data_IF_575697087988
#
_entry.id   IF_575697087988
#
_cell.length_a   1.000
_cell.length_b   1.000
_cell.length_c   1.000
_cell.angle_alpha   90.00
_cell.angle_beta   90.00
_cell.angle_gamma   90.00
#
_symmetry.space_group_name_H-M   'P 1'
#
loop_
_entity.id
_entity.type
_entity.pdbx_description
1 polymer ?
#
# COMPACT_ATOMS: atom_id res chain seq x y z
N UNK A 1 -0.14 15.23 16.10
CA UNK A 1 -1.42 15.55 15.37
C UNK A 1 -1.44 16.19 14.59
N UNK A 2 -1.00 17.41 13.81
CA UNK A 2 -0.86 17.96 12.31
C UNK A 2 -0.04 17.34 11.50
N UNK A 3 1.72 17.40 12.14
CA UNK A 3 2.08 16.98 11.20
C UNK A 3 2.28 15.93 10.40
N UNK A 4 1.41 15.09 10.83
CA UNK A 4 1.50 13.31 10.17
C UNK A 4 0.67 13.44 8.78
N UNK A 5 -0.49 14.63 8.99
CA UNK A 5 -1.78 14.31 7.81
C UNK A 5 -0.75 15.36 6.75
N UNK A 6 0.33 16.28 7.27
CA UNK A 6 0.89 17.27 6.60
C UNK A 6 1.91 16.62 5.53
N UNK A 7 2.79 15.75 6.23
CA UNK A 7 3.82 14.79 5.39
C UNK A 7 3.11 13.88 4.16
N UNK A 8 2.36 13.47 4.96
CA UNK A 8 0.88 12.25 3.55
C UNK A 8 0.60 13.20 2.63
N UNK A 9 0.23 14.09 2.70
CA UNK A 9 -0.26 15.65 1.72
C UNK A 9 1.10 15.53 0.94
N UNK A 10 1.96 15.47 1.00
CA UNK A 10 2.97 16.44 0.62
C UNK A 10 3.90 14.84 -0.61
N UNK A 11 3.54 14.38 0.26
CA UNK A 11 4.67 12.65 -0.23
C UNK A 11 3.37 12.17 -1.16
N UNK A 12 1.85 12.43 -1.39
CA UNK A 12 0.74 12.39 -2.43
C UNK A 12 1.45 13.54 -3.72
N UNK A 13 1.54 14.51 -2.98
CA UNK A 13 1.83 15.93 -4.02
C UNK A 13 2.98 15.64 -4.90
N UNK A 14 3.97 15.10 -4.16
CA UNK A 14 5.26 14.79 -4.81
C UNK A 14 5.27 13.29 -5.74
N UNK A 15 4.55 12.53 -5.06
CA UNK A 15 4.00 11.38 -6.14
C UNK A 15 3.24 11.69 -7.65
N UNK A 16 2.56 12.50 -7.33
CA UNK A 16 1.66 12.89 -8.67
C UNK A 16 2.51 13.66 -9.83
N UNK A 17 3.48 14.24 -9.00
CA UNK A 17 4.48 15.03 -10.21
C UNK A 17 5.51 13.55 -10.58
N UNK A 18 5.59 12.89 -9.97
CA UNK A 18 6.89 11.63 -10.80
C UNK A 18 5.77 11.17 -11.44
N UNK A 19 5.78 11.82 -12.61
CA UNK A 19 5.21 11.50 -14.11
C UNK A 19 5.87 10.25 -14.54
N UNK A 20 7.17 9.86 -14.95
CA UNK A 20 8.44 9.32 -15.81
C UNK A 20 8.79 8.08 -14.64
N UNK A 21 8.82 8.08 -13.39
CA UNK A 21 9.63 7.40 -12.55
C UNK A 21 8.76 6.49 -11.16
N UNK A 22 7.90 6.26 -11.34
CA UNK A 22 6.96 5.66 -10.35
C UNK A 22 7.88 4.05 -10.15
N UNK A 23 8.42 3.98 -9.91
CA UNK A 23 9.13 2.90 -9.47
C UNK A 23 8.39 1.63 -8.16
N UNK A 24 8.01 0.67 -8.30
CA UNK A 24 7.46 -0.63 -7.28
C UNK A 24 7.93 -0.23 -5.41
N UNK A 25 9.46 0.93 -5.65
CA UNK A 25 9.58 1.39 -4.34
C UNK A 25 8.51 2.81 -3.84
N UNK A 26 8.22 3.86 -4.98
CA UNK A 26 7.75 4.44 -4.84
C UNK A 26 6.03 4.52 -4.62
N UNK A 27 5.37 3.21 -5.25
CA UNK A 27 4.14 2.96 -4.72
C UNK A 27 4.31 2.10 -3.48
N UNK A 28 4.91 1.54 -3.11
CA UNK A 28 5.53 0.64 -1.68
C UNK A 28 5.60 2.05 -0.66
N UNK A 29 6.16 2.62 -0.81
CA UNK A 29 6.31 4.12 -0.15
C UNK A 29 4.81 5.10 0.30
N UNK A 30 4.37 5.15 -0.86
CA UNK A 30 2.60 5.71 -0.70
C UNK A 30 1.74 4.51 0.35
N UNK A 31 1.68 3.50 -0.13
CA UNK A 31 1.10 2.55 0.73
C UNK A 31 1.25 2.44 1.98
N UNK A 32 2.57 2.17 2.36
CA UNK A 32 2.68 2.62 3.92
C UNK A 32 2.39 3.62 4.54
N UNK A 33 2.65 4.88 3.91
CA UNK A 33 2.27 6.42 4.51
C UNK A 33 0.69 6.01 4.54
N UNK A 34 0.10 5.91 3.53
CA UNK A 34 -1.38 5.71 4.00
C UNK A 34 -1.83 4.69 4.92
N UNK A 35 -1.36 3.59 5.01
CA UNK A 35 -1.36 2.73 6.24
C UNK A 35 -1.10 3.20 7.80
N UNK A 36 0.13 4.15 7.70
CA UNK A 36 0.32 4.44 9.01
C UNK A 36 -0.55 5.49 9.11
N UNK A 37 -1.30 6.58 7.94
CA UNK A 37 -1.87 7.43 8.74
C UNK A 37 -3.05 7.21 8.51
N UNK A 38 -3.90 6.13 8.45
CA UNK A 38 -5.11 6.09 8.49
C UNK A 38 -5.98 6.03 7.40
N UNK A 39 -5.32 6.34 6.24
CA UNK A 39 -5.97 6.40 4.65
C UNK A 39 -5.56 5.32 4.35
N UNK A 40 -6.57 4.27 4.76
CA UNK A 40 -6.85 2.79 4.21
C UNK A 40 -7.35 2.87 2.54
N UNK A 41 -8.44 3.28 2.45
CA UNK A 41 -8.99 4.06 0.98
C UNK A 41 -8.16 4.24 0.13
N UNK A 42 -7.30 5.16 0.43
CA UNK A 42 -6.13 5.42 -0.80
C UNK A 42 -5.22 4.69 -0.65
N UNK A 43 -4.42 4.04 -0.13
CA UNK A 43 -4.24 2.60 0.18
C UNK A 43 -4.26 1.82 -0.56
N UNK A 44 -5.52 1.23 -0.67
CA UNK A 44 -6.37 0.29 -1.80
C UNK A 44 -6.28 0.86 -2.83
N UNK A 45 -6.83 2.31 -2.93
CA UNK A 45 -6.48 2.54 -4.82
C UNK A 45 -5.09 2.35 -5.06
N UNK A 46 -4.58 2.86 -4.20
CA UNK A 46 -2.77 3.02 -4.71
C UNK A 46 -2.56 1.40 -5.04
N UNK A 47 -2.62 0.49 -4.63
CA UNK A 47 -2.55 -0.21 -4.84
C UNK A 47 -2.93 -1.29 -5.90
N UNK A 48 -4.49 -1.06 -6.31
CA UNK A 48 -5.02 -1.51 -7.47
C UNK A 48 -4.41 -0.49 -8.67
N UNK A 49 -3.92 0.68 -8.55
CA UNK A 49 -3.15 1.65 -9.40
C UNK A 49 -2.09 0.93 -10.36
N UNK A 50 -0.99 0.71 -8.48
CA UNK A 50 -0.27 -0.60 -9.18
C UNK A 50 -0.08 -1.65 -9.95
N UNK A 51 -1.16 -2.63 -9.29
CA UNK A 51 -1.74 -3.74 -10.12
C UNK A 51 -2.22 -3.16 -11.41
N UNK A 52 -3.01 -2.23 -12.03
CA UNK A 52 -3.34 -2.31 -13.22
C UNK A 52 -2.37 -1.72 -14.54
N UNK A 53 -0.98 -0.79 -13.88
CA UNK A 53 0.14 -0.80 -14.43
C UNK A 53 0.54 -2.10 -14.57
N UNK A 54 0.47 -3.13 -14.24
CA UNK A 54 1.45 -4.68 -14.37
C UNK A 54 2.45 -5.02 -13.27
N UNK A 55 2.50 -3.70 -12.35
CA UNK A 55 3.48 -3.78 -11.33
C UNK A 55 3.47 -4.13 -10.34
N UNK A 56 4.28 -5.94 -10.16
CA UNK A 56 4.46 -6.50 -9.15
C UNK A 56 4.94 -5.96 -7.95
N UNK A 57 3.86 -5.72 -6.84
CA UNK A 57 4.03 -5.58 -5.62
C UNK A 57 4.62 -6.34 -5.00
N UNK A 58 5.35 -5.92 -3.95
CA UNK A 58 6.50 -6.91 -3.07
C UNK A 58 5.97 -6.94 -1.43
N UNK A 59 6.54 -7.80 -0.86
CA UNK A 59 5.58 -8.49 0.75
C UNK A 59 5.78 -7.22 1.30
N UNK A 60 6.75 -5.90 1.27
CA UNK A 60 6.13 -4.92 1.97
C UNK A 60 5.11 -3.97 1.38
N UNK A 61 5.10 -4.02 0.14
CA UNK A 61 3.40 -3.41 -0.18
C UNK A 61 2.58 -4.21 0.64
N UNK A 62 2.22 -5.59 -0.13
CA UNK A 62 1.15 -6.32 0.46
C UNK A 62 1.05 -6.09 2.24
N UNK A 63 1.79 -6.36 2.89
CA UNK A 63 2.26 -6.62 4.44
C UNK A 63 1.38 -4.57 4.72
N UNK A 64 1.63 -3.74 4.46
CA UNK A 64 1.44 -2.32 4.41
C UNK A 64 -0.21 -2.28 4.26
N UNK A 65 -0.62 -3.10 2.57
CA UNK A 65 -1.96 -2.84 2.59
C UNK A 65 -2.32 -3.70 4.03
N UNK A 66 -2.56 -4.87 4.33
CA UNK A 66 -2.97 -5.53 5.02
C UNK A 66 -2.60 -4.67 6.79
N UNK A 67 -1.86 -3.93 6.78
CA UNK A 67 -1.66 -3.17 8.31
C UNK A 67 -3.04 -2.01 7.84
N UNK A 68 -3.11 -1.34 6.96
CA UNK A 68 -4.56 -0.30 6.26
C UNK A 68 -5.32 -0.94 6.46
N UNK A 69 -5.90 -2.19 5.74
CA UNK A 69 -7.06 -2.66 5.63
C UNK A 69 -7.38 -3.07 7.19
N UNK A 70 -6.41 -3.58 8.42
CA UNK A 70 -6.52 -3.58 9.47
C UNK A 70 -7.20 -2.38 10.03
N UNK A 71 -6.68 -1.44 9.87
CA UNK A 71 -6.93 -0.46 10.32
C UNK A 71 -8.15 0.15 10.04
N UNK A 72 -8.33 0.12 9.18
CA UNK A 72 -9.93 0.40 8.38
C UNK A 72 -11.01 -0.21 8.74
N UNK A 73 -10.98 -1.79 9.11
CA UNK A 73 -11.91 -2.63 9.68
C UNK A 73 -12.26 -3.77 8.38
N UNK A 74 -11.00 -2.92 7.16
CA UNK A 74 -11.23 -4.07 5.96
C UNK A 74 -11.08 -5.23 6.06
N UNK A 75 -11.61 -6.29 7.01
CA UNK A 75 -11.07 -7.65 7.02
C UNK A 75 -10.84 -8.76 6.23
N UNK A 76 -12.62 -8.49 5.67
CA UNK A 76 -12.23 -9.43 4.15
C UNK A 76 -11.83 -9.17 3.37
N UNK A 77 -11.11 -7.60 3.02
CA UNK A 77 -10.29 -7.58 1.95
C UNK A 77 -8.93 -8.10 2.54
N UNK A 78 -8.49 -8.03 3.75
CA UNK A 78 -7.33 -8.14 4.08
C UNK A 78 -6.82 -9.31 3.76
N UNK A 79 -8.04 -10.66 4.31
CA UNK A 79 -7.72 -11.97 3.69
C UNK A 79 -7.73 -12.33 2.44
N UNK A 80 -8.66 -11.37 1.53
CA UNK A 80 -8.75 -11.78 0.16
C UNK A 80 -7.21 -11.57 -0.54
N UNK A 81 -6.20 -10.66 0.04
CA UNK A 81 -5.15 -9.65 -0.30
C UNK A 81 -4.20 -10.94 0.25
N UNK A 82 -3.59 -11.59 1.36
CA UNK A 82 -3.26 -12.77 2.29
C UNK A 82 -3.56 -13.92 1.46
N UNK A 83 -4.33 -14.27 1.02
CA UNK A 83 -4.70 -15.75 0.50
C UNK A 83 -4.13 -15.70 -0.85
N UNK A 84 -4.11 -14.35 -1.46
CA UNK A 84 -3.84 -14.49 -3.28
C UNK A 84 -2.03 -14.38 -2.57
N UNK A 85 -1.31 -13.30 -1.68
CA UNK A 85 0.24 -13.26 -1.55
C UNK A 85 0.83 -14.65 -2.22
N UNK A 86 0.60 -15.97 -2.10
CA UNK A 86 1.18 -16.95 -1.90
C UNK A 86 1.02 -17.31 -3.43
N UNK A 87 0.17 -17.47 -4.01
CA UNK A 87 -1.03 -17.71 -5.60
C UNK A 87 -0.65 -17.07 -6.64
N UNK A 88 -0.60 -15.76 -6.66
CA UNK A 88 -0.74 -14.54 -7.23
C UNK A 88 0.68 -14.03 -7.05
N UNK A 89 1.17 -13.85 -6.28
CA UNK A 89 2.65 -12.80 -6.08
C UNK A 89 3.83 -13.78 -5.92
N UNK A 90 3.41 -15.14 -5.49
CA UNK A 90 4.90 -16.08 -4.73
C UNK A 90 5.58 -15.62 -3.98
N UNK A 91 4.94 -14.39 -3.01
CA UNK A 91 5.30 -14.20 -1.88
C UNK A 91 4.47 -14.54 -0.64
N UNK A 92 5.41 -15.48 0.20
CA UNK A 92 5.08 -15.70 1.83
C UNK A 92 4.48 -14.89 2.49
N UNK A 93 3.76 -14.42 3.00
CA UNK A 93 3.76 -13.65 4.24
C UNK A 93 4.56 -14.31 5.93
N UNK A 94 5.68 -13.96 5.37
CA UNK A 94 6.29 -13.53 6.86
C UNK A 94 5.52 -12.51 7.87
N UNK A 95 4.81 -12.93 9.08
CA UNK A 95 4.56 -12.83 9.84
C UNK A 95 6.07 -12.07 10.84
N UNK A 96 6.09 -11.37 11.03
CA UNK A 96 7.37 -10.51 12.50
C UNK A 96 6.57 -10.46 12.76
N UNK A 97 6.14 -10.61 14.26
CA UNK A 97 5.35 -10.66 15.38
C UNK A 97 5.88 -9.40 16.12
#
# INVERSE_FOLDING_TARGET
MYANFACAREAEQVFYRLEIDKTIVTWTAMIMCCAHYGCSNQALELFNQMESLNLKPDGTALISLLIACNHAGFTKQAEQYFIAMPEKYGITPELKH
#
